data_IF_013852389251
#
_entry.id   IF_013852389251
#
_cell.length_a   1.000
_cell.length_b   1.000
_cell.length_c   1.000
_cell.angle_alpha   90.00
_cell.angle_beta   90.00
_cell.angle_gamma   90.00
#
_symmetry.space_group_name_H-M   'P 1'
#
loop_
_entity.id
_entity.type
_entity.pdbx_description
1 polymer ?
#
# COMPACT_ATOMS: atom_id res chain seq x y z
N UNK A 1 -14.87 -7.79 24.71
CA UNK A 1 -13.62 -7.55 23.81
C UNK A 1 -13.86 -7.94 22.51
N UNK A 2 -14.13 -6.70 21.31
CA UNK A 2 -13.93 -7.51 20.16
C UNK A 2 -12.69 -8.49 19.59
N UNK A 3 -13.18 -9.26 18.43
CA UNK A 3 -12.01 -10.07 18.04
C UNK A 3 -11.01 -8.82 17.05
N UNK A 4 -11.53 -8.20 16.85
CA UNK A 4 -10.31 -6.68 16.21
C UNK A 4 -9.86 -6.11 17.54
N UNK A 5 -10.55 -5.69 18.49
CA UNK A 5 -9.70 -5.02 19.78
C UNK A 5 -8.34 -5.88 19.93
N UNK A 6 -8.51 -7.04 20.13
CA UNK A 6 -7.78 -8.23 20.73
C UNK A 6 -6.19 -8.31 19.67
N UNK A 7 -7.20 -8.17 18.44
CA UNK A 7 -5.67 -8.49 17.07
C UNK A 7 -5.09 -7.21 17.52
N UNK A 8 -5.70 -5.76 17.75
CA UNK A 8 -5.29 -4.43 17.26
C UNK A 8 -3.99 -4.66 18.89
N UNK A 9 -4.23 -5.30 19.87
CA UNK A 9 -3.44 -5.07 20.99
C UNK A 9 -2.44 -6.12 20.79
N UNK A 10 -2.70 -7.07 20.03
CA UNK A 10 -1.34 -8.00 19.55
C UNK A 10 -0.50 -7.33 18.27
N UNK A 11 -1.36 -6.40 17.96
CA UNK A 11 -0.30 -5.86 16.91
C UNK A 11 0.84 -4.67 17.59
N UNK A 12 -0.15 -4.30 18.91
CA UNK A 12 0.70 -2.83 19.47
C UNK A 12 2.17 -3.85 20.23
N UNK A 13 1.34 -5.33 21.05
CA UNK A 13 2.65 -5.59 21.63
C UNK A 13 3.45 -6.60 20.50
N UNK A 14 3.34 -6.29 19.68
CA UNK A 14 4.06 -7.33 18.38
C UNK A 14 5.57 -7.46 18.44
N UNK A 15 6.31 -6.18 19.26
CA UNK A 15 7.27 -5.87 19.00
C UNK A 15 8.28 -6.78 20.36
N UNK A 16 7.51 -7.51 21.49
CA UNK A 16 8.22 -7.61 22.82
C UNK A 16 7.52 -9.56 22.28
N UNK A 17 7.74 -10.29 21.40
CA UNK A 17 7.73 -11.21 21.07
C UNK A 17 8.61 -11.38 20.17
N UNK A 18 10.08 -12.54 20.55
CA UNK A 18 11.41 -12.59 20.00
C UNK A 18 10.85 -13.71 18.97
N UNK A 19 11.21 -13.34 18.01
CA UNK A 19 11.13 -14.43 16.65
C UNK A 19 10.01 -14.07 16.14
N UNK A 20 9.03 -13.16 16.18
CA UNK A 20 8.05 -12.63 15.23
C UNK A 20 7.83 -12.87 14.41
N UNK A 21 7.43 -13.52 13.42
CA UNK A 21 7.59 -13.63 11.95
C UNK A 21 6.28 -12.60 11.25
N UNK A 22 6.86 -11.51 11.31
CA UNK A 22 5.60 -10.70 10.48
C UNK A 22 4.74 -10.66 8.99
N UNK A 23 5.87 -11.79 8.34
CA UNK A 23 5.51 -11.66 6.72
C UNK A 23 4.55 -12.55 6.96
N UNK A 24 4.40 -13.94 7.61
CA UNK A 24 3.80 -15.14 7.84
C UNK A 24 2.53 -14.34 8.49
N UNK A 25 2.63 -13.49 9.83
CA UNK A 25 1.19 -12.69 10.17
C UNK A 25 0.80 -11.84 9.46
N UNK A 26 1.02 -11.29 7.97
CA UNK A 26 0.17 -10.58 7.44
C UNK A 26 -0.29 -11.55 6.41
N UNK A 27 0.39 -12.50 5.99
CA UNK A 27 -0.28 -13.28 5.09
C UNK A 27 -1.67 -14.07 5.82
N UNK A 28 -1.39 -14.29 7.11
CA UNK A 28 -2.61 -15.03 7.87
C UNK A 28 -3.27 -13.79 8.29
N UNK A 29 -3.18 -12.66 8.63
CA UNK A 29 -4.74 -11.81 8.32
C UNK A 29 -5.04 -11.68 7.06
N UNK A 30 -4.50 -11.49 6.20
CA UNK A 30 -5.03 -11.69 4.80
C UNK A 30 -6.07 -12.78 4.86
N UNK A 31 -5.54 -13.95 4.40
CA UNK A 31 -6.36 -14.43 4.72
C UNK A 31 -7.63 -14.79 5.29
N UNK A 32 -7.39 -14.44 6.68
CA UNK A 32 -8.70 -14.47 7.40
C UNK A 32 -9.27 -13.24 7.25
N UNK A 33 -9.50 -12.39 6.12
CA UNK A 33 -10.16 -10.98 5.63
C UNK A 33 -9.80 -10.39 7.11
N UNK A 34 -8.95 -10.11 7.51
CA UNK A 34 -8.92 -8.88 8.16
C UNK A 34 -7.71 -7.55 7.05
N UNK A 35 -7.63 -7.33 6.24
CA UNK A 35 -7.23 -6.37 5.94
C UNK A 35 -6.37 -5.54 5.96
N UNK A 36 -7.76 -4.58 7.16
CA UNK A 36 -6.97 -3.36 8.12
C UNK A 36 -5.99 -3.71 8.55
N UNK A 37 -6.67 -4.53 9.21
CA UNK A 37 -4.84 -5.27 10.63
C UNK A 37 -3.61 -5.48 9.81
N UNK A 38 -4.10 -5.84 8.88
CA UNK A 38 -2.28 -6.53 8.20
C UNK A 38 -1.93 -5.63 7.18
N UNK A 39 -2.43 -4.25 6.84
CA UNK A 39 -1.91 -3.55 6.46
C UNK A 39 -1.70 -2.23 7.73
N UNK A 40 -2.20 -2.52 9.31
CA UNK A 40 -1.25 -1.57 9.93
C UNK A 40 0.17 -2.36 10.40
N UNK A 41 -0.47 -3.56 10.66
CA UNK A 41 1.12 -4.44 11.26
C UNK A 41 2.24 -4.27 9.85
N UNK A 42 1.69 -4.45 8.58
CA UNK A 42 2.47 -3.96 7.27
C UNK A 42 3.89 -2.46 7.42
N UNK A 43 2.14 -1.78 7.71
CA UNK A 43 3.50 -0.36 7.83
C UNK A 43 4.10 0.10 9.26
N UNK A 44 3.84 -0.87 10.43
CA UNK A 44 4.53 -0.66 11.58
C UNK A 44 5.62 -1.23 11.18
N UNK A 45 5.71 -2.25 10.13
CA UNK A 45 7.58 -3.05 10.14
C UNK A 45 7.85 -2.44 8.77
N UNK A 46 7.63 -1.43 8.40
CA UNK A 46 8.13 -0.97 7.10
C UNK A 46 8.29 -2.04 6.04
N UNK A 47 7.08 -2.80 6.13
CA UNK A 47 6.78 -3.59 4.84
C UNK A 47 6.22 -2.55 3.28
N UNK A 48 6.13 -1.83 3.05
CA UNK A 48 6.11 -0.92 1.69
C UNK A 48 5.16 -1.50 0.44
N UNK A 49 5.91 -2.44 0.00
CA UNK A 49 5.01 -3.08 -1.35
C UNK A 49 4.02 -3.69 -0.75
N UNK A 50 4.30 -4.16 0.46
CA UNK A 50 2.85 -5.67 1.14
C UNK A 50 1.84 -4.58 1.22
N UNK A 51 2.23 -3.15 1.88
CA UNK A 51 1.47 -2.39 2.43
C UNK A 51 0.26 -1.83 1.46
N UNK A 52 1.03 -1.01 -0.13
CA UNK A 52 0.25 -0.57 -1.02
C UNK A 52 -0.18 -2.01 -1.24
N UNK A 53 0.28 -3.46 -1.66
CA UNK A 53 -0.70 -4.23 -2.18
C UNK A 53 -1.92 -4.62 -1.52
N UNK A 54 -2.04 -4.67 -0.23
CA UNK A 54 -3.21 -4.84 0.65
C UNK A 54 -4.23 -3.58 0.24
N UNK A 55 -3.60 -2.54 0.28
CA UNK A 55 -4.53 -0.83 -0.10
C UNK A 55 -5.42 -1.33 -1.37
N UNK A 56 -4.56 -2.18 -2.30
CA UNK A 56 -5.18 -1.60 -3.74
C UNK A 56 -6.07 -3.23 -3.71
N UNK A 57 -5.46 -4.11 -3.64
CA UNK A 57 -5.95 -4.89 -3.87
C UNK A 57 -7.39 -5.68 -2.64
N UNK A 58 -7.11 -5.19 -1.59
CA UNK A 58 -7.76 -5.97 -0.72
C UNK A 58 -8.72 -4.79 0.09
N UNK A 59 -8.15 -4.18 0.46
CA UNK A 59 -9.41 -2.71 0.82
C UNK A 59 -9.21 -1.85 -0.40
N UNK A 60 -9.00 -1.77 -1.16
CA UNK A 60 -9.30 -1.18 -2.81
C UNK A 60 -9.32 0.67 -2.23
N UNK A 61 -8.90 1.03 -1.11
CA UNK A 61 -8.63 2.03 -0.93
C UNK A 61 -7.31 2.78 -1.83
N UNK A 62 -7.72 3.13 -3.01
CA UNK A 62 -6.48 3.86 -4.13
C UNK A 62 -6.51 5.29 -3.79
N UNK A 63 -7.10 5.81 -2.70
CA UNK A 63 -7.16 7.03 -2.25
C UNK A 63 -5.78 7.59 -1.73
N UNK A 64 -5.68 6.41 -0.25
CA UNK A 64 -4.92 6.50 0.48
C UNK A 64 -3.67 5.79 -0.03
N UNK A 65 -3.69 4.68 -0.58
CA UNK A 65 -2.12 4.38 -1.51
C UNK A 65 -1.66 5.47 -2.31
N UNK A 66 -2.37 5.91 -3.49
CA UNK A 66 -1.77 7.54 -4.15
C UNK A 66 -1.69 8.20 -2.92
N UNK A 67 -1.88 9.03 -2.59
CA UNK A 67 -1.21 9.63 -1.21
C UNK A 67 -0.12 9.06 -0.61
N UNK A 68 0.13 7.71 -0.32
CA UNK A 68 1.15 7.13 0.44
C UNK A 68 2.62 6.78 -0.50
N UNK A 69 1.85 6.54 -1.75
CA UNK A 69 3.48 6.48 -2.89
C UNK A 69 3.73 8.49 -2.96
N UNK A 70 2.79 9.00 -3.28
CA UNK A 70 3.29 10.37 -3.05
C UNK A 70 4.48 11.02 -1.95
N UNK A 71 4.01 10.75 -0.85
CA UNK A 71 5.33 10.90 0.41
C UNK A 71 6.08 10.23 0.12
N UNK A 72 6.26 8.90 -0.55
CA UNK A 72 7.98 8.03 -0.64
C UNK A 72 8.93 8.98 -0.83
N UNK A 73 10.03 9.13 0.29
CA UNK A 73 11.25 9.74 -0.31
C UNK A 73 11.35 8.93 -1.68
N UNK A 74 11.87 9.81 -2.62
CA UNK A 74 12.49 8.92 -4.34
C UNK A 74 13.36 8.37 -4.10
N UNK A 75 14.46 7.88 -2.97
CA UNK A 75 14.49 6.80 -3.15
C UNK A 75 14.43 5.65 -3.17
N UNK A 76 13.22 5.22 -2.67
CA UNK A 76 12.45 3.84 -2.88
C UNK A 76 11.65 3.57 -4.34
N UNK A 77 11.55 4.57 -5.03
CA UNK A 77 11.08 4.60 -6.44
C UNK A 77 11.65 3.87 -7.33
N UNK A 78 13.26 3.82 -7.23
CA UNK A 78 14.19 3.45 -7.80
C UNK A 78 14.48 2.07 -8.03
N UNK A 79 14.37 1.10 -6.70
CA UNK A 79 14.40 -0.82 -6.75
C UNK A 79 13.75 -1.08 -7.33
N UNK A 80 12.35 -0.44 -8.00
CA UNK A 80 11.93 -1.69 -9.33
C UNK A 80 11.97 -1.53 -10.52
N UNK A 81 13.71 -2.34 -10.37
CA UNK A 81 13.83 -2.76 -11.81
C UNK A 81 15.21 -3.96 -11.52
N UNK A 82 14.26 -5.13 -11.87
CA UNK A 82 14.39 -5.27 -13.21
C UNK A 82 13.46 -6.87 -12.96
N UNK A 83 12.37 -7.38 -14.00
CA UNK A 83 11.86 -8.17 -14.25
C UNK A 83 10.67 -7.66 -15.28
N UNK A 84 11.09 -7.06 -16.71
CA UNK A 84 10.60 -7.51 -17.59
C UNK A 84 9.14 -7.17 -18.07
N UNK A 85 8.64 -6.26 -18.77
CA UNK A 85 7.27 -6.14 -19.52
C UNK A 85 5.94 -5.83 -19.43
N UNK A 86 5.69 -5.11 -20.00
CA UNK A 86 4.22 -4.20 -20.33
C UNK A 86 3.62 -3.31 -19.25
N UNK A 87 3.70 -2.15 -19.35
CA UNK A 87 3.08 -1.03 -19.38
C UNK A 87 2.70 -0.33 -19.97
N UNK A 88 1.75 -0.06 -21.16
CA UNK A 88 1.49 0.69 -22.62
C UNK A 88 1.94 2.53 -21.99
N UNK A 89 2.65 2.86 -22.72
CA UNK A 89 2.79 4.56 -22.84
C UNK A 89 1.33 4.86 -23.54
N UNK A 90 0.47 5.20 -22.27
CA UNK A 90 -0.58 6.39 -22.79
C UNK A 90 -0.81 7.13 -21.66
N UNK A 91 0.62 8.23 -21.37
CA UNK A 91 -0.05 10.03 -20.97
C UNK A 91 0.37 10.63 -21.94
N UNK A 92 -0.71 11.19 -23.06
CA UNK A 92 -0.75 12.30 -23.83
C UNK A 92 -0.24 13.43 -22.50
N UNK A 93 0.60 13.99 -22.89
CA UNK A 93 0.67 15.66 -21.87
C UNK A 93 -0.33 16.58 -22.89
N UNK A 94 -1.22 16.69 -22.30
CA UNK A 94 -2.22 18.12 -22.52
C UNK A 94 -1.45 19.51 -22.34
N UNK A 95 -0.81 20.30 -22.52
CA UNK A 95 -0.63 21.34 -22.91
C UNK A 95 -1.56 22.01 -22.56
N UNK A 96 -1.09 22.80 -21.53
CA UNK A 96 -2.06 23.84 -21.11
C UNK A 96 -2.43 25.10 -21.95
N UNK A 97 -2.13 24.91 -23.17
CA UNK A 97 -2.42 26.35 -23.94
C UNK A 97 -3.55 26.24 -25.10
N UNK A 98 -4.24 25.31 -24.78
CA UNK A 98 -5.47 25.52 -25.99
C UNK A 98 -6.94 25.12 -25.16
N UNK A 99 -7.12 26.01 -24.17
CA UNK A 99 -8.57 26.11 -23.50
C UNK A 99 -9.47 27.55 -23.81
N UNK A 100 -8.76 27.71 -25.52
CA UNK A 100 -9.90 29.08 -25.32
C UNK A 100 -9.84 29.18 -27.26
N UNK A 101 -11.08 27.79 -27.41
CA UNK A 101 -11.04 27.79 -29.22
C UNK A 101 -12.27 26.77 -28.60
N UNK A 102 -13.30 26.48 -28.27
CA UNK A 102 -14.72 26.11 -28.50
C UNK A 102 -15.78 26.66 -27.84
N UNK A 103 -15.86 27.92 -28.09
CA UNK A 103 -17.27 28.51 -27.53
C UNK A 103 -17.27 29.33 -29.01
N UNK A 104 -17.91 28.76 -30.09
CA UNK A 104 -18.76 29.28 -31.03
C UNK A 104 -19.03 28.23 -32.06
#
# INVERSE_FOLDING_TARGET
>A
MNATDKLQKFIDDSDTFPGFDVDNAIKLLRASDYPKVASRLSLKYKRTQVFLSILMEDVKDYASATKFLRNLPNDQVCATKKSNQLYPKRFRSVNSSNLMEALC
#
